data_IF_554197518282
#
_entry.id   IF_554197518282
#
_cell.length_a   1.000
_cell.length_b   1.000
_cell.length_c   1.000
_cell.angle_alpha   90.00
_cell.angle_beta   90.00
_cell.angle_gamma   90.00
#
_symmetry.space_group_name_H-M   'P 1'
#
loop_
_entity.id
_entity.type
_entity.pdbx_description
1 polymer ?
#
# COMPACT_ATOMS: atom_id res chain seq x y z
N UNK A 1 -69.15 -2.49 18.69
CA UNK A 1 -68.00 -1.70 18.12
C UNK A 1 -66.83 -1.99 18.77
N UNK A 2 -66.68 -3.22 19.56
CA UNK A 2 -65.10 -3.40 20.14
C UNK A 2 -64.62 -4.23 19.52
N UNK A 3 -64.69 -5.26 18.48
CA UNK A 3 -63.69 -5.64 17.93
C UNK A 3 -62.80 -5.36 16.49
N UNK A 4 -62.97 -4.53 16.00
CA UNK A 4 -62.70 -3.90 14.86
C UNK A 4 -61.31 -3.31 15.06
N UNK A 5 -60.91 -2.58 16.69
CA UNK A 5 -59.59 -2.20 17.00
C UNK A 5 -58.87 -3.06 17.69
N UNK A 6 -58.97 -4.43 18.21
CA UNK A 6 -58.33 -5.22 18.41
C UNK A 6 -57.39 -6.07 17.03
N UNK A 7 -58.32 -6.53 15.81
CA UNK A 7 -57.60 -7.06 14.73
C UNK A 7 -56.49 -5.91 13.91
N UNK A 8 -56.35 -4.43 14.22
CA UNK A 8 -55.48 -3.66 13.97
C UNK A 8 -54.30 -3.49 15.08
N UNK A 9 -54.63 -3.54 16.18
CA UNK A 9 -53.07 -3.98 16.77
C UNK A 9 -52.42 -5.25 16.45
N UNK A 10 -53.11 -6.33 16.74
CA UNK A 10 -52.01 -7.38 16.55
C UNK A 10 -51.22 -7.15 14.69
N UNK A 11 -51.78 -6.99 13.70
CA UNK A 11 -51.09 -7.27 12.66
C UNK A 11 -50.11 -5.75 12.56
N UNK A 12 -50.33 -4.45 13.32
CA UNK A 12 -48.86 -3.80 13.86
C UNK A 12 -47.57 -4.00 14.49
N UNK A 13 -47.57 -5.73 15.22
CA UNK A 13 -47.18 -6.03 15.82
C UNK A 13 -46.18 -6.55 15.48
N UNK A 14 -47.19 -7.97 14.34
CA UNK A 14 -46.94 -9.02 13.66
C UNK A 14 -45.95 -8.39 12.79
N UNK A 15 -46.25 -6.92 12.16
CA UNK A 15 -45.13 -6.14 10.92
C UNK A 15 -44.41 -5.50 11.52
N UNK A 16 -44.29 -4.81 13.14
CA UNK A 16 -43.28 -4.85 13.77
C UNK A 16 -42.03 -5.78 13.72
N UNK A 17 -42.40 -7.10 14.66
CA UNK A 17 -41.79 -8.25 14.85
C UNK A 17 -40.90 -8.74 13.91
N UNK A 18 -41.61 -8.73 12.43
CA UNK A 18 -41.55 -9.19 11.61
C UNK A 18 -40.01 -8.62 10.56
N UNK A 19 -39.88 -6.30 10.81
CA UNK A 19 -39.20 -6.05 10.76
C UNK A 19 -37.85 -6.04 11.79
N UNK A 20 -38.23 -6.73 12.75
CA UNK A 20 -37.18 -6.37 13.81
C UNK A 20 -36.24 -8.19 13.31
N UNK A 21 -37.37 -9.17 12.99
CA UNK A 21 -36.22 -10.30 12.29
C UNK A 21 -35.80 -10.20 11.37
N UNK A 22 -36.34 -9.73 10.32
CA UNK A 22 -35.61 -9.59 8.86
C UNK A 22 -34.59 -8.40 9.20
N UNK A 23 -34.24 -7.20 10.05
CA UNK A 23 -33.21 -7.01 10.38
C UNK A 23 -32.35 -7.51 11.28
N UNK A 24 -32.98 -8.68 12.07
CA UNK A 24 -31.52 -9.63 12.91
C UNK A 24 -31.48 -10.48 12.23
N UNK A 25 -31.75 -10.91 11.31
CA UNK A 25 -31.68 -12.18 9.55
C UNK A 25 -30.27 -11.47 8.93
N UNK A 26 -30.50 -10.12 8.34
CA UNK A 26 -29.96 -9.45 7.80
C UNK A 26 -28.35 -9.02 8.50
N UNK A 27 -28.43 -8.92 9.97
CA UNK A 27 -26.89 -8.29 10.80
C UNK A 27 -26.38 -10.09 10.65
N UNK A 28 -27.16 -11.03 10.67
CA UNK A 28 -26.58 -12.44 11.09
C UNK A 28 -26.31 -12.60 9.30
N UNK A 29 -26.33 -12.52 8.46
CA UNK A 29 -25.45 -13.44 6.71
C UNK A 29 -24.76 -12.41 6.43
N UNK A 30 -24.11 -11.68 7.35
CA UNK A 30 -22.32 -11.19 7.05
C UNK A 30 -21.84 -12.85 7.71
N UNK A 31 -22.03 -13.62 6.58
CA UNK A 31 -21.13 -14.60 7.16
C UNK A 31 -19.78 -14.69 7.31
N UNK A 32 -18.81 -15.38 7.86
CA UNK A 32 -17.94 -15.25 8.36
C UNK A 32 -16.76 -15.42 7.25
N UNK A 33 -16.57 -14.16 6.76
CA UNK A 33 -15.54 -13.58 5.93
C UNK A 33 -14.07 -15.00 6.04
N UNK A 34 -14.30 -15.94 5.30
CA UNK A 34 -13.05 -17.19 5.63
C UNK A 34 -11.86 -16.51 4.63
N UNK A 35 -10.85 -16.50 5.19
CA UNK A 35 -9.03 -16.28 4.95
C UNK A 35 -8.51 -17.14 4.99
N UNK A 36 -8.51 -18.06 3.61
CA UNK A 36 -7.28 -19.12 3.77
C UNK A 36 -5.75 -18.76 3.77
N UNK A 37 -4.69 -19.14 4.59
CA UNK A 37 -3.21 -18.73 4.70
C UNK A 37 -2.86 -20.15 4.06
N UNK A 38 -1.87 -20.23 2.95
CA UNK A 38 -0.92 -20.96 2.82
C UNK A 38 0.48 -20.51 2.87
N UNK A 39 1.28 -21.37 3.63
CA UNK A 39 2.52 -20.89 3.60
C UNK A 39 3.13 -21.30 2.59
N UNK A 40 3.81 -20.49 1.66
CA UNK A 40 4.62 -20.69 0.80
C UNK A 40 6.56 -21.25 0.60
N UNK A 41 6.68 -22.20 0.07
CA UNK A 41 8.28 -22.55 -0.37
C UNK A 41 8.24 -21.65 -0.55
N UNK A 42 10.06 -21.51 -0.28
CA UNK A 42 10.75 -20.27 -1.38
C UNK A 42 12.16 -21.14 -1.38
N UNK A 43 12.54 -21.33 -2.54
CA UNK A 43 13.67 -21.54 -2.64
C UNK A 43 14.89 -21.59 -2.02
N UNK A 44 15.25 -20.12 -2.39
CA UNK A 44 15.84 -18.87 -2.17
C UNK A 44 15.57 -17.94 -0.96
N UNK A 45 15.66 -17.95 0.50
CA UNK A 45 15.52 -17.31 1.47
C UNK A 45 16.70 -16.14 1.48
N UNK A 46 16.78 -14.83 1.28
CA UNK A 46 17.66 -13.94 2.10
C UNK A 46 17.99 -13.72 3.21
N UNK A 47 19.19 -13.36 4.00
CA UNK A 47 18.88 -12.86 5.26
C UNK A 47 18.06 -11.32 5.18
N UNK A 48 16.83 -11.76 5.70
CA UNK A 48 16.16 -10.39 5.49
C UNK A 48 16.03 -9.46 7.04
N UNK A 49 16.27 -8.59 6.55
CA UNK A 49 16.36 -7.83 8.00
C UNK A 49 15.00 -6.84 8.35
N UNK A 50 14.86 -6.50 7.35
CA UNK A 50 13.46 -5.81 6.49
C UNK A 50 13.39 -6.06 5.46
N UNK A 51 12.11 -5.92 4.94
CA UNK A 51 11.69 -5.73 3.44
C UNK A 51 10.95 -4.54 3.43
N UNK A 52 11.74 -3.56 2.66
CA UNK A 52 10.76 -2.28 2.42
C UNK A 52 9.05 -2.80 1.61
N UNK A 53 9.49 -2.86 0.29
CA UNK A 53 8.22 -2.95 -0.62
C UNK A 53 7.78 -4.57 -1.14
N UNK A 54 6.70 -5.17 -1.24
CA UNK A 54 6.49 -5.75 -2.01
C UNK A 54 5.55 -5.52 -3.10
N UNK A 55 5.71 -6.24 -4.40
CA UNK A 55 5.23 -6.30 -5.15
C UNK A 55 4.73 -7.20 -6.71
N UNK A 56 3.88 -6.69 -7.16
CA UNK A 56 3.59 -8.14 -8.27
C UNK A 56 3.83 -7.26 -9.41
N UNK A 57 4.97 -7.41 -10.66
CA UNK A 57 5.33 -7.04 -11.81
C UNK A 57 5.56 -8.25 -12.50
N UNK A 58 4.44 -7.80 -13.62
CA UNK A 58 4.04 -9.14 -14.59
C UNK A 58 3.44 -10.28 -13.80
N UNK A 59 4.13 -11.03 -13.84
CA UNK A 59 3.75 -12.48 -13.70
C UNK A 59 5.10 -12.90 -12.26
N UNK A 60 5.93 -12.04 -11.66
CA UNK A 60 6.99 -11.76 -11.18
C UNK A 60 6.84 -11.47 -9.77
N UNK A 61 6.81 -12.09 -8.46
CA UNK A 61 6.34 -11.55 -7.17
C UNK A 61 8.33 -11.12 -7.34
N UNK A 62 8.30 -9.43 -6.84
CA UNK A 62 9.37 -8.75 -6.25
C UNK A 62 9.56 -8.18 -4.98
N UNK A 63 10.37 -8.17 -3.98
CA UNK A 63 10.85 -7.71 -3.05
C UNK A 63 11.91 -6.65 -3.19
N UNK A 64 11.82 -5.52 -2.39
CA UNK A 64 12.74 -4.91 -1.79
C UNK A 64 13.03 -5.25 -0.52
N UNK A 65 14.34 -5.06 -0.16
CA UNK A 65 14.86 -5.82 1.22
C UNK A 65 16.05 -5.26 1.75
N UNK A 66 16.20 -5.14 3.21
CA UNK A 66 17.59 -4.79 3.70
C UNK A 66 17.87 -6.25 4.56
N UNK A 67 19.74 -6.15 4.30
CA UNK A 67 20.39 -7.49 5.14
C UNK A 67 20.92 -7.10 6.24
N UNK A 68 21.19 -8.11 7.10
CA UNK A 68 21.06 -7.69 8.43
C UNK A 68 22.74 -6.61 8.82
N UNK A 69 23.71 -7.31 7.79
CA UNK A 69 24.72 -6.65 7.74
C UNK A 69 25.25 -5.04 6.67
N UNK A 70 24.29 -4.76 6.11
CA UNK A 70 24.27 -3.40 5.20
C UNK A 70 23.59 -2.23 5.46
N UNK A 71 23.82 -1.65 6.28
CA UNK A 71 23.29 -0.61 6.84
C UNK A 71 23.24 0.11 5.87
N UNK A 72 22.05 0.57 5.05
CA UNK A 72 21.05 1.87 4.24
C UNK A 72 21.05 1.19 2.73
N UNK A 73 21.85 0.18 2.61
CA UNK A 73 21.56 -0.08 0.99
C UNK A 73 20.93 -1.47 0.85
N UNK A 74 20.07 -1.44 0.34
CA UNK A 74 18.68 -2.46 -0.16
C UNK A 74 19.05 -2.91 -1.68
N UNK A 75 18.27 -4.15 -1.46
CA UNK A 75 18.82 -5.15 -2.78
C UNK A 75 16.82 -5.37 -3.12
N UNK A 76 17.07 -5.61 -4.62
CA UNK A 76 16.02 -6.07 -5.44
C UNK A 76 16.18 -7.74 -5.51
N UNK A 77 15.15 -8.81 -5.47
CA UNK A 77 14.69 -9.97 -5.40
C UNK A 77 13.75 -9.95 -6.40
N UNK A 78 13.43 -10.86 -7.48
CA UNK A 78 12.53 -11.40 -8.31
C UNK A 78 12.60 -13.02 -8.28
N UNK A 79 11.22 -13.44 -8.02
CA UNK A 79 10.44 -14.78 -7.44
C UNK A 79 9.58 -14.80 -8.95
N UNK A 80 9.56 -16.31 -8.98
CA UNK A 80 8.47 -16.67 -10.03
C UNK A 80 7.20 -17.86 -9.27
N UNK A 81 5.97 -16.77 -9.24
CA UNK A 81 5.22 -17.45 -8.20
C UNK A 81 4.53 -18.79 -8.91
N UNK A 82 4.91 -19.96 -8.61
CA UNK A 82 4.38 -21.26 -9.04
C UNK A 82 3.12 -21.36 -7.75
N UNK A 83 1.73 -20.75 -8.11
CA UNK A 83 0.44 -21.27 -7.34
C UNK A 83 0.37 -22.70 -7.51
N UNK A 84 0.91 -23.45 -8.15
CA UNK A 84 0.23 -25.17 -8.39
C UNK A 84 1.18 -25.72 -6.98
N UNK A 85 2.21 -25.40 -7.04
CA UNK A 85 3.33 -26.01 -6.15
C UNK A 85 3.13 -24.98 -4.59
N UNK A 86 2.37 -24.06 -4.72
CA UNK A 86 2.48 -23.11 -3.66
C UNK A 86 4.38 -22.49 -3.37
N UNK A 87 5.09 -22.37 -4.01
CA UNK A 87 6.11 -21.76 -3.95
C UNK A 87 6.44 -20.60 -4.45
N UNK A 88 7.46 -20.22 -4.35
CA UNK A 88 7.96 -18.74 -4.86
C UNK A 88 9.50 -19.42 -5.48
N UNK A 89 9.99 -19.26 -6.51
CA UNK A 89 11.11 -20.13 -7.59
C UNK A 89 11.94 -18.52 -7.22
N UNK A 90 13.28 -18.62 -6.71
CA UNK A 90 14.03 -17.59 -7.07
C UNK A 90 14.58 -17.45 -8.35
N UNK A 91 14.33 -15.84 -8.52
CA UNK A 91 15.02 -16.00 -10.42
C UNK A 91 16.11 -14.87 -10.45
N UNK A 92 16.00 -13.92 -9.69
CA UNK A 92 16.86 -12.92 -9.90
C UNK A 92 17.15 -12.52 -8.69
N UNK A 93 18.64 -11.56 -8.40
CA UNK A 93 19.32 -10.88 -7.68
C UNK A 93 19.50 -9.24 -8.33
N UNK A 94 19.48 -8.23 -7.97
CA UNK A 94 20.01 -7.15 -8.84
C UNK A 94 20.44 -6.12 -7.69
N UNK A 95 21.21 -5.65 -8.31
CA UNK A 95 22.26 -4.72 -6.94
C UNK A 95 22.86 -4.63 -5.74
N UNK A 96 23.75 -5.99 -6.18
CA UNK A 96 24.36 -6.66 -4.93
C UNK A 96 26.03 -6.36 -5.04
N UNK A 97 25.96 -5.80 -6.70
CA UNK A 97 27.75 -5.49 -6.30
C UNK A 97 27.57 -4.18 -6.39
N UNK A 98 28.42 -3.71 -5.39
CA UNK A 98 28.40 -2.34 -5.34
C UNK A 98 29.77 -1.57 -6.49
N UNK A 99 30.95 -2.72 -6.81
CA UNK A 99 31.64 -1.70 -7.69
C UNK A 99 30.94 -1.55 -9.06
N UNK A 100 29.51 -2.23 -9.75
CA UNK A 100 29.18 -1.61 -11.11
C UNK A 100 28.24 -0.71 -10.63
N UNK A 101 27.26 -1.17 -9.53
CA UNK A 101 26.17 0.23 -9.09
C UNK A 101 26.93 1.22 -7.83
N UNK A 102 26.50 2.52 -8.15
CA UNK A 102 27.13 3.05 -6.31
C UNK A 102 25.79 2.62 -5.44
N UNK A 103 25.37 1.73 -5.30
CA UNK A 103 24.45 1.16 -4.41
C UNK A 103 23.06 2.14 -4.86
N UNK A 104 22.24 1.18 -4.47
CA UNK A 104 21.00 1.36 -4.19
C UNK A 104 20.36 1.96 -2.76
N UNK A 105 20.50 3.14 -2.34
CA UNK A 105 19.99 3.47 -1.02
C UNK A 105 18.75 3.56 -0.94
N UNK A 106 17.77 2.85 -0.38
CA UNK A 106 16.64 2.86 0.02
C UNK A 106 15.67 2.65 -1.30
N UNK A 107 16.21 1.66 -2.06
CA UNK A 107 15.46 1.43 -3.33
C UNK A 107 13.66 1.32 -3.33
N UNK A 108 12.52 2.22 -4.39
CA UNK A 108 11.75 1.81 -4.31
C UNK A 108 11.15 1.13 -5.86
N UNK A 109 10.61 0.48 -5.54
CA UNK A 109 10.06 -0.48 -6.72
C UNK A 109 9.07 -0.11 -7.40
N UNK A 110 8.50 0.11 -8.76
CA UNK A 110 7.18 0.78 -9.28
C UNK A 110 6.91 -0.45 -10.47
N UNK A 111 5.95 -0.69 -10.84
CA UNK A 111 5.69 -1.05 -12.60
C UNK A 111 5.39 -0.14 -13.19
N UNK A 112 6.15 -0.29 -14.57
CA UNK A 112 6.12 0.41 -15.49
C UNK A 112 4.96 0.07 -16.43
N UNK A 113 4.75 0.32 -17.19
CA UNK A 113 3.61 -0.53 -18.41
C UNK A 113 4.37 -1.31 -19.10
N UNK A 114 4.22 -2.63 -19.58
CA UNK A 114 4.40 -3.21 -20.64
C UNK A 114 5.26 -4.04 -19.98
N UNK A 115 5.21 -4.67 -18.23
CA UNK A 115 5.89 -5.59 -17.99
C UNK A 115 7.52 -5.10 -17.20
N UNK A 116 7.51 -3.72 -17.56
CA UNK A 116 8.93 -3.22 -17.14
C UNK A 116 9.24 -2.82 -15.84
N UNK A 117 10.16 -2.84 -15.05
CA UNK A 117 9.97 -2.29 -13.52
C UNK A 117 10.83 -1.64 -13.41
N UNK A 118 10.60 -0.29 -12.82
CA UNK A 118 11.56 0.82 -12.15
C UNK A 118 11.73 0.81 -11.06
N UNK A 119 13.14 0.85 -10.68
CA UNK A 119 13.57 1.13 -9.39
C UNK A 119 14.06 2.84 -9.24
N UNK A 120 13.76 3.21 -8.25
CA UNK A 120 14.27 4.59 -8.12
C UNK A 120 15.02 4.37 -6.71
N UNK A 121 16.35 5.24 -6.39
CA UNK A 121 17.03 5.47 -5.80
C UNK A 121 16.44 6.80 -5.06
N UNK A 122 16.10 6.70 -3.16
CA UNK A 122 15.40 7.56 -2.85
C UNK A 122 16.70 8.85 -2.28
N UNK A 123 18.16 8.52 -2.21
CA UNK A 123 19.19 9.34 -1.72
C UNK A 123 19.83 9.86 -3.57
N UNK A 124 20.00 9.51 -4.26
CA UNK A 124 20.39 9.78 -5.76
C UNK A 124 19.20 9.93 -6.73
N UNK A 125 18.82 11.01 -7.14
CA UNK A 125 17.23 10.75 -8.11
C UNK A 125 18.08 10.28 -9.29
N UNK A 126 17.70 9.03 -9.23
CA UNK A 126 17.79 7.91 -10.54
C UNK A 126 16.95 6.81 -10.47
N UNK A 127 16.53 6.89 -11.31
CA UNK A 127 15.86 5.70 -12.08
C UNK A 127 16.15 4.83 -13.06
N UNK A 128 16.03 3.66 -12.10
CA UNK A 128 16.41 2.45 -12.87
C UNK A 128 15.24 1.81 -13.74
N UNK A 129 15.57 1.45 -15.14
CA UNK A 129 14.07 0.25 -16.30
C UNK A 129 15.40 -0.42 -16.10
N UNK A 130 14.81 -1.53 -15.64
CA UNK A 130 14.92 -3.37 -15.46
C UNK A 130 13.50 -3.96 -16.55
N UNK A 131 14.73 -4.68 -17.27
CA UNK A 131 13.86 -5.72 -17.85
C UNK A 131 13.90 -6.77 -17.01
N UNK A 132 12.67 -7.47 -16.89
CA UNK A 132 12.65 -8.50 -15.60
C UNK A 132 13.05 -10.11 -16.55
N UNK A 133 12.44 -10.05 -17.35
CA UNK A 133 12.65 -11.06 -18.59
C UNK A 133 14.44 -11.10 -18.78
N UNK A 134 14.70 -10.44 -19.58
CA UNK A 134 16.18 -10.73 -19.09
C UNK A 134 17.24 -10.52 -18.22
N UNK A 135 16.85 -9.74 -17.30
CA UNK A 135 17.57 -9.69 -16.32
C UNK A 135 18.78 -8.81 -16.32
N UNK A 136 18.41 -7.64 -17.01
CA UNK A 136 19.21 -6.63 -16.91
C UNK A 136 18.70 -5.02 -16.52
N UNK A 137 19.82 -4.30 -16.51
CA UNK A 137 19.61 -2.45 -16.14
C UNK A 137 19.29 -1.89 -17.84
N UNK A 138 18.43 -1.80 -18.01
CA UNK A 138 18.30 -1.27 -19.63
C UNK A 138 19.08 -0.05 -19.56
N UNK A 139 18.43 1.05 -18.42
CA UNK A 139 18.23 2.32 -18.77
C UNK A 139 18.53 2.98 -17.50
N UNK A 140 19.34 3.81 -17.49
CA UNK A 140 19.31 4.86 -15.78
C UNK A 140 19.17 5.87 -16.49
N UNK A 141 17.89 7.15 -15.86
CA UNK A 141 17.21 8.01 -15.88
C UNK A 141 17.37 8.74 -14.51
N UNK A 142 18.39 10.21 -14.84
CA UNK A 142 18.08 11.08 -13.97
C UNK A 142 17.19 12.14 -13.73
N UNK A 143 16.92 12.33 -12.48
CA UNK A 143 15.77 13.37 -12.27
C UNK A 143 16.95 14.76 -11.84
N UNK A 144 16.33 15.56 -12.82
CA UNK A 144 17.35 17.12 -12.42
C UNK A 144 16.11 17.92 -12.45
N UNK A 145 16.08 17.56 -11.33
CA UNK A 145 14.94 19.06 -10.61
C UNK A 145 15.50 20.57 -10.97
N UNK A 146 15.21 21.16 -11.64
CA UNK A 146 15.27 22.49 -11.65
C UNK A 146 15.81 23.48 -10.84
N UNK A 147 16.82 23.66 -9.98
CA UNK A 147 16.73 24.81 -9.10
C UNK A 147 15.28 25.93 -9.33
N UNK A 148 14.62 26.35 -10.30
CA UNK A 148 13.71 27.43 -9.75
C UNK A 148 12.36 26.21 -10.01
N UNK A 149 12.14 24.88 -9.61
CA UNK A 149 11.48 24.50 -9.52
C UNK A 149 11.12 24.03 -7.93
N UNK A 150 9.69 24.48 -7.27
CA UNK A 150 9.65 25.09 -5.85
C UNK A 150 9.30 23.53 -5.34
N UNK A 151 9.92 22.34 -5.96
CA UNK A 151 9.88 20.93 -5.74
C UNK A 151 10.99 20.70 -5.07
N UNK A 152 11.16 20.79 -3.37
CA UNK A 152 11.82 20.76 -2.77
C UNK A 152 12.55 19.26 -2.76
N UNK A 153 13.53 19.26 -2.55
CA UNK A 153 14.46 18.47 -2.03
C UNK A 153 13.86 17.45 -0.91
N UNK A 154 13.72 16.14 -1.13
CA UNK A 154 13.25 14.91 -0.16
C UNK A 154 12.19 14.54 -1.09
N UNK A 155 12.25 13.32 -2.01
CA UNK A 155 10.93 12.38 -1.90
C UNK A 155 10.84 11.89 -0.95
N UNK A 156 9.27 12.02 -0.75
CA UNK A 156 9.00 11.93 0.43
C UNK A 156 9.82 9.86 1.10
N UNK A 157 10.41 9.68 2.01
CA UNK A 157 10.99 8.39 2.06
C UNK A 157 10.00 8.07 2.30
N UNK A 158 9.87 6.90 1.60
CA UNK A 158 8.85 5.60 1.65
C UNK A 158 7.60 5.30 0.47
N UNK A 159 7.92 6.10 -0.70
CA UNK A 159 6.51 6.40 -1.95
C UNK A 159 6.98 5.93 -3.31
N UNK A 160 6.31 4.52 -3.55
CA UNK A 160 6.42 4.19 -4.87
C UNK A 160 6.24 4.78 -6.02
N UNK A 161 6.61 5.45 -6.38
CA UNK A 161 6.49 5.68 -8.12
C UNK A 161 5.25 4.82 -8.54
N UNK A 162 4.33 5.77 -9.37
CA UNK A 162 3.48 5.34 -10.23
C UNK A 162 3.82 5.76 -11.65
N UNK A 163 3.87 4.43 -12.80
CA UNK A 163 4.52 5.33 -13.97
C UNK A 163 3.24 5.51 -14.62
N UNK A 164 3.29 6.15 -15.65
CA UNK A 164 1.70 6.64 -16.82
C UNK A 164 2.35 6.45 -17.79
N UNK A 165 1.19 6.12 -18.40
CA UNK A 165 1.20 6.48 -20.07
C UNK A 165 2.34 5.90 -21.43
N UNK A 166 3.45 6.84 -20.54
CA UNK A 166 4.68 6.51 -21.65
C UNK A 166 6.20 6.81 -20.72
N UNK A 167 7.01 5.85 -21.05
CA UNK A 167 8.11 5.59 -20.14
C UNK A 167 9.38 6.78 -19.83
N UNK A 168 8.26 7.77 -19.96
CA UNK A 168 9.18 8.96 -19.49
C UNK A 168 8.08 10.08 -18.38
N UNK A 169 7.08 9.93 -17.94
CA UNK A 169 6.07 9.98 -17.03
C UNK A 169 5.74 9.42 -15.79
N UNK A 170 6.28 10.06 -14.89
CA UNK A 170 6.21 9.36 -13.43
C UNK A 170 5.14 10.05 -12.33
N UNK A 171 4.30 9.63 -11.49
CA UNK A 171 4.05 10.46 -10.57
C UNK A 171 4.30 9.90 -9.19
N UNK A 172 4.65 10.38 -8.45
CA UNK A 172 5.13 10.02 -6.56
C UNK A 172 4.78 11.56 -5.59
N UNK A 173 5.10 11.14 -4.95
CA UNK A 173 4.47 11.83 -3.67
C UNK A 173 5.72 12.53 -2.93
N UNK A 174 5.60 13.79 -3.20
CA UNK A 174 7.25 14.76 -3.05
C UNK A 174 6.47 15.83 -1.68
N UNK A 175 7.50 16.31 -1.13
CA UNK A 175 7.10 17.01 -0.18
C UNK A 175 7.52 19.07 -0.64
N UNK A 176 6.04 19.88 -0.34
CA UNK A 176 6.24 21.23 0.05
C UNK A 176 7.30 22.04 0.46
N UNK A 177 7.46 23.49 -0.23
CA UNK A 177 8.50 23.67 0.96
C UNK A 177 8.22 23.89 2.10
N UNK A 178 6.65 23.84 2.92
CA UNK A 178 6.19 23.86 4.11
C UNK A 178 6.16 22.59 4.64
N UNK A 179 6.65 21.88 4.29
CA UNK A 179 6.69 20.24 4.30
C UNK A 179 5.28 19.26 4.51
N UNK A 180 4.38 19.88 3.89
CA UNK A 180 3.05 19.41 3.44
C UNK A 180 3.61 18.44 2.29
N UNK A 181 2.97 17.38 2.32
CA UNK A 181 3.35 16.43 1.10
C UNK A 181 1.95 16.56 -0.16
N UNK A 182 2.57 16.16 -0.88
CA UNK A 182 1.46 16.02 -2.49
C UNK A 182 2.28 15.48 -3.45
N UNK A 183 0.62 15.33 -4.53
CA UNK A 183 1.23 14.04 -5.46
C UNK A 183 1.57 14.93 -6.51
N UNK A 184 2.57 14.73 -7.32
CA UNK A 184 3.36 15.31 -8.16
C UNK A 184 3.50 14.48 -9.49
N UNK A 185 3.51 15.04 -10.79
CA UNK A 185 3.89 14.51 -11.82
C UNK A 185 5.07 14.81 -12.17
N UNK A 186 6.05 13.86 -13.09
CA UNK A 186 7.27 14.50 -13.47
C UNK A 186 7.29 13.75 -15.14
N UNK A 187 7.72 14.54 -15.76
CA UNK A 187 8.29 13.99 -16.99
C UNK A 187 9.24 14.23 -17.81
N UNK A 188 10.10 12.87 -17.71
CA UNK A 188 11.41 12.97 -17.87
C UNK A 188 11.81 12.87 -19.39
N UNK A 189 12.38 14.45 -19.94
CA UNK A 189 12.66 14.51 -21.07
C UNK A 189 14.09 14.37 -21.18
N UNK A 190 15.32 14.67 -22.20
CA UNK A 190 16.65 14.65 -22.19
C UNK A 190 17.02 15.73 -21.83
N UNK A 191 16.51 16.58 -21.70
CA UNK A 191 17.14 18.37 -21.61
C UNK A 191 17.06 18.80 -20.10
N UNK A 192 15.35 18.31 -19.64
CA UNK A 192 15.18 18.75 -18.39
C UNK A 192 13.95 17.76 -17.73
N UNK A 193 13.83 17.39 -16.43
CA UNK A 193 12.33 17.19 -15.67
C UNK A 193 11.55 18.28 -15.35
N UNK A 194 10.41 17.83 -15.98
CA UNK A 194 9.09 19.37 -15.89
C UNK A 194 8.49 18.40 -14.41
N UNK A 195 8.23 19.03 -13.63
CA UNK A 195 7.39 18.92 -12.18
C UNK A 195 6.63 19.57 -12.37
N UNK A 196 5.31 19.06 -11.94
CA UNK A 196 3.67 19.52 -11.82
C UNK A 196 3.50 18.56 -10.73
N UNK A 197 3.12 20.14 -10.00
CA UNK A 197 2.03 19.08 -8.67
C UNK A 197 0.89 19.08 -8.86
N UNK A 198 -0.35 17.97 -8.84
CA UNK A 198 -1.21 17.51 -9.06
C UNK A 198 -2.22 17.89 -7.96
N UNK A 199 -1.74 17.34 -6.89
CA UNK A 199 -2.80 17.49 -5.35
C UNK A 199 -2.24 17.16 -4.35
N UNK A 200 -2.45 18.59 -3.47
CA UNK A 200 -1.77 18.19 -2.14
C UNK A 200 -2.63 17.45 -1.75
N UNK A 201 -1.91 16.52 -0.54
CA UNK A 201 -2.46 15.69 0.19
C UNK A 201 -3.03 16.20 1.75
N UNK A 202 -3.61 15.47 2.34
CA UNK A 202 -4.77 15.62 3.53
C UNK A 202 -3.75 15.95 4.91
N UNK A 203 -3.74 16.76 5.48
CA UNK A 203 -3.52 17.69 6.47
C UNK A 203 -3.59 18.35 7.06
N UNK A 204 -3.37 17.42 8.86
CA UNK A 204 -3.97 18.06 10.07
C UNK A 204 -3.27 18.34 10.65
N UNK A 205 -3.40 19.52 10.77
CA UNK A 205 -2.38 20.77 11.48
C UNK A 205 -1.50 20.83 12.54
N UNK A 206 -2.17 19.86 13.55
CA UNK A 206 -1.40 19.52 14.80
C UNK A 206 -0.37 18.02 14.55
N UNK A 207 0.16 17.67 13.16
CA UNK A 207 1.16 16.54 13.41
C UNK A 207 1.96 17.36 12.68
N UNK A 208 3.44 17.28 13.04
CA UNK A 208 4.17 17.69 12.28
C UNK A 208 4.19 17.30 10.81
N UNK A 209 4.42 18.47 9.67
CA UNK A 209 4.08 18.70 8.43
C UNK A 209 4.83 17.43 7.59
N UNK A 210 6.23 16.61 7.95
CA UNK A 210 6.41 15.87 7.61
C UNK A 210 6.07 14.32 8.33
N UNK A 211 5.47 14.03 9.08
CA UNK A 211 5.12 13.09 9.66
C UNK A 211 3.49 12.45 9.11
N UNK A 212 2.65 13.90 9.00
CA UNK A 212 0.99 13.93 8.68
C UNK A 212 0.95 13.17 7.84
N UNK A 213 1.85 13.51 6.47
CA UNK A 213 1.13 12.26 5.10
C UNK A 213 2.06 11.23 4.82
N UNK A 214 2.93 10.94 5.55
CA UNK A 214 3.44 9.42 5.33
C UNK A 214 2.91 8.24 5.52
N UNK A 215 2.86 7.58 4.75
CA UNK A 215 2.04 6.46 3.84
C UNK A 215 2.58 5.19 3.18
N UNK A 216 1.54 4.84 2.24
CA UNK A 216 2.25 3.96 0.73
C UNK A 216 1.32 4.04 0.02
N UNK A 217 1.76 3.94 -1.53
CA UNK A 217 0.28 4.09 -2.64
C UNK A 217 0.89 2.43 -3.22
N UNK A 218 -0.55 2.45 -3.85
CA UNK A 218 -1.10 2.01 -5.56
C UNK A 218 -1.41 2.49 -5.91
N UNK A 219 -1.21 2.23 -7.25
CA UNK A 219 -1.71 3.12 -8.63
C UNK A 219 -2.59 2.02 -9.76
N UNK A 220 -3.73 2.56 -10.37
CA UNK A 220 -4.28 1.59 -11.28
C UNK A 220 -3.71 2.52 -12.57
N UNK A 221 -3.13 2.05 -13.41
CA UNK A 221 -2.68 2.92 -14.77
C UNK A 221 -3.86 2.81 -15.53
N UNK A 222 -4.85 1.82 -15.69
CA UNK A 222 -5.64 1.78 -16.65
C UNK A 222 -6.84 3.18 -16.48
N UNK A 223 -7.11 3.69 -14.88
CA UNK A 223 -8.02 4.45 -14.33
C UNK A 223 -7.38 6.04 -14.28
N UNK A 224 -6.42 5.78 -14.17
CA UNK A 224 -5.36 6.81 -13.95
C UNK A 224 -5.46 7.35 -12.46
N UNK A 225 -5.36 6.65 -11.31
CA UNK A 225 -5.51 6.76 -9.99
C UNK A 225 -4.99 6.34 -9.23
N UNK A 226 -4.36 6.97 -8.30
CA UNK A 226 -3.35 7.03 -7.16
C UNK A 226 -4.25 6.94 -5.98
N UNK A 227 -4.23 5.48 -5.21
CA UNK A 227 -4.15 5.35 -3.56
C UNK A 227 -3.28 5.84 -2.89
N UNK A 228 -3.56 6.88 -1.91
CA UNK A 228 -2.36 6.69 -0.65
C UNK A 228 -2.80 7.07 0.85
N UNK A 229 -2.90 5.03 1.12
CA UNK A 229 -3.25 4.77 2.56
C UNK A 229 -1.92 5.57 3.48
N UNK A 230 -2.41 6.19 4.60
CA UNK A 230 -1.57 7.13 5.50
C UNK A 230 -1.52 6.04 6.84
N UNK A 231 -0.45 6.04 7.04
CA UNK A 231 0.34 5.57 8.44
C UNK A 231 -0.18 5.67 9.51
N UNK A 232 -0.78 6.99 9.74
CA UNK A 232 -1.08 7.25 10.86
C UNK A 232 -2.53 8.01 11.23
N UNK A 233 -3.26 7.97 9.93
CA UNK A 233 -4.36 7.97 9.59
C UNK A 233 -5.28 6.97 9.25
N UNK A 234 -7.02 6.46 9.87
CA UNK A 234 -7.60 5.62 9.34
C UNK A 234 -8.03 5.98 7.84
N UNK A 235 -7.69 6.18 7.33
CA UNK A 235 -7.53 6.24 5.84
C UNK A 235 -7.01 6.61 4.44
N UNK A 236 -7.84 6.58 3.39
CA UNK A 236 -7.13 6.49 1.65
C UNK A 236 -7.40 7.54 0.83
N UNK A 237 -6.34 8.32 0.80
CA UNK A 237 -6.61 9.32 -0.53
C UNK A 237 -6.90 8.96 -1.67
N UNK A 238 -7.81 9.07 -2.44
CA UNK A 238 -7.55 8.19 -3.87
C UNK A 238 -7.44 10.30 -4.88
N UNK A 239 -6.63 10.11 -5.96
CA UNK A 239 -6.21 11.16 -6.60
C UNK A 239 -6.12 10.66 -8.08
N UNK A 240 -7.36 11.48 -8.93
CA UNK A 240 -7.10 11.17 -10.01
C UNK A 240 -5.84 12.51 -11.10
N UNK A 241 -5.08 11.78 -11.17
CA UNK A 241 -4.04 12.29 -11.91
C UNK A 241 -4.42 13.08 -13.53
N UNK A 242 -5.62 13.20 -14.01
CA UNK A 242 -5.86 13.34 -15.48
C UNK A 242 -6.98 14.59 -14.94
N UNK A 243 -7.60 14.63 -13.95
CA UNK A 243 -8.71 15.67 -13.57
C UNK A 243 -8.26 16.65 -12.64
N UNK A 244 -7.44 15.80 -11.54
CA UNK A 244 -6.46 16.10 -10.82
C UNK A 244 -7.64 16.46 -9.58
N UNK A 245 -8.55 15.77 -9.74
CA UNK A 245 -9.39 15.72 -8.37
C UNK A 245 -9.27 14.70 -7.13
N UNK A 246 -9.30 15.18 -6.04
CA UNK A 246 -9.29 14.05 -4.92
C UNK A 246 -10.14 13.40 -3.77
N UNK A 247 -10.39 13.03 -3.08
CA UNK A 247 -11.51 12.32 -2.46
C UNK A 247 -10.61 11.45 -1.38
N UNK A 248 -11.07 11.62 0.02
CA UNK A 248 -10.50 10.59 0.74
C UNK A 248 -11.47 9.94 2.00
N UNK A 249 -11.35 8.27 1.85
CA UNK A 249 -12.24 7.52 2.28
C UNK A 249 -11.55 7.28 3.51
N UNK A 250 -12.21 7.14 5.09
CA UNK A 250 -12.26 7.12 6.04
C UNK A 250 -12.74 5.53 6.22
N UNK A 251 -11.72 4.53 6.76
CA UNK A 251 -11.73 3.08 6.83
C UNK A 251 -12.26 2.90 8.14
N UNK A 252 -12.45 3.72 8.96
CA UNK A 252 -12.73 3.48 10.51
C UNK A 252 -13.34 4.75 11.29
N UNK A 253 -14.51 4.80 12.20
CA UNK A 253 -14.72 5.87 12.90
C UNK A 253 -13.68 5.06 14.19
N UNK A 254 -12.93 6.17 15.07
CA UNK A 254 -13.73 7.71 15.46
C UNK A 254 -13.10 8.91 14.53
N UNK A 255 -13.77 9.69 15.11
CA UNK A 255 -13.58 10.98 14.58
C UNK A 255 -12.04 11.40 14.24
N UNK A 256 -12.10 11.26 13.25
CA UNK A 256 -10.30 11.84 13.22
C UNK A 256 -10.13 13.18 13.27
N UNK A 257 -10.79 14.00 13.68
CA UNK A 257 -10.81 15.62 14.35
C UNK A 257 -10.01 15.22 15.54
N UNK A 258 -10.43 13.90 16.17
CA UNK A 258 -10.00 13.79 17.34
C UNK A 258 -9.00 12.92 17.41
N UNK A 259 -7.91 12.85 16.86
CA UNK A 259 -6.62 12.90 16.67
C UNK A 259 -5.84 13.10 17.77
N UNK A 260 -5.08 12.37 18.53
CA UNK A 260 -4.10 12.65 19.67
C UNK A 260 -3.19 13.35 19.15
N UNK A 261 -2.55 14.09 19.79
CA UNK A 261 -0.98 14.55 19.24
C UNK A 261 0.00 13.51 19.08
N UNK A 262 0.87 13.55 17.99
CA UNK A 262 1.81 12.55 17.98
C UNK A 262 2.92 12.44 19.20
N UNK A 263 3.45 11.48 19.75
CA UNK A 263 4.46 11.09 20.60
C UNK A 263 5.33 11.38 19.76
N UNK A 264 6.82 12.01 20.85
CA UNK A 264 7.98 12.08 19.97
C UNK A 264 8.55 10.86 19.19
N UNK A 265 8.10 9.28 19.85
CA UNK A 265 8.59 8.59 18.96
C UNK A 265 7.78 7.88 17.62
N UNK A 266 7.30 8.60 16.77
CA UNK A 266 6.82 8.62 15.97
C UNK A 266 5.74 7.05 15.35
N UNK A 267 6.92 6.29 15.44
CA UNK A 267 6.61 5.13 14.73
C UNK A 267 6.31 4.27 15.85
N UNK A 268 7.23 4.00 17.37
CA UNK A 268 6.78 3.50 17.99
C UNK A 268 5.68 2.82 18.68
N UNK A 269 5.45 4.43 19.53
CA UNK A 269 4.31 4.64 20.09
C UNK A 269 3.14 5.10 19.37
N UNK A 270 2.99 5.98 18.53
CA UNK A 270 1.70 5.40 17.84
C UNK A 270 1.28 4.94 16.64
N UNK A 271 -0.81 5.12 17.07
CA UNK A 271 -1.49 3.45 16.38
C UNK A 271 -1.10 3.76 14.98
N UNK A 272 -0.01 3.21 14.04
CA UNK A 272 0.08 2.64 12.87
C UNK A 272 -1.80 2.18 12.42
N UNK A 273 -2.36 2.83 10.86
CA UNK A 273 -3.26 2.59 10.39
C UNK A 273 -2.44 1.82 9.41
N UNK A 274 -2.69 2.44 7.97
CA UNK A 274 -2.34 1.98 6.95
C UNK A 274 -0.90 1.21 6.87
N UNK A 275 -0.32 -0.01 7.04
CA UNK A 275 0.52 -0.68 7.15
C UNK A 275 1.30 -0.83 5.94
N UNK A 276 0.57 -1.35 4.96
CA UNK A 276 0.74 -1.63 3.62
C UNK A 276 -0.37 -1.03 2.21
N UNK A 277 -0.10 -1.12 1.51
CA UNK A 277 -1.39 -0.81 0.92
C UNK A 277 -0.90 -1.74 -0.68
N UNK A 278 -1.91 -2.44 -1.51
CA UNK A 278 -1.57 -3.03 -2.84
C UNK A 278 -2.99 -3.16 -3.58
N UNK A 279 -2.58 -3.01 -5.10
CA UNK A 279 -4.07 -3.16 -5.35
C UNK A 279 -4.00 -3.93 -7.01
N UNK A 280 -5.03 -4.47 -7.03
CA UNK A 280 -5.67 -4.77 -8.63
C UNK A 280 -5.99 -3.97 -9.21
N UNK A 281 -6.24 -4.14 -11.03
CA UNK A 281 -7.22 -3.37 -11.56
C UNK A 281 -8.91 -2.76 -10.94
N UNK A 282 -9.24 -3.65 -10.07
CA UNK A 282 -10.58 -3.58 -9.82
C UNK A 282 -10.51 -3.50 -7.94
N UNK A 283 -9.56 -3.71 -7.15
CA UNK A 283 -9.71 -3.48 -5.69
C UNK A 283 -8.01 -2.94 -5.45
N UNK A 284 -8.25 -2.03 -4.45
CA UNK A 284 -7.81 -1.94 -3.48
C UNK A 284 -7.39 -2.26 -2.17
N UNK A 285 -6.37 -2.74 -1.88
CA UNK A 285 -5.87 -3.87 -0.33
C UNK A 285 -5.76 -3.37 0.19
N UNK A 286 -5.58 -2.36 1.51
CA UNK A 286 -5.27 -1.88 2.33
C UNK A 286 -4.75 -2.67 3.74
N UNK A 287 -3.67 -2.88 4.44
CA UNK A 287 -3.63 -3.83 5.35
C UNK A 287 -3.50 -2.70 6.48
N UNK A 288 -4.30 -3.00 7.57
CA UNK A 288 -5.16 -2.15 8.58
C UNK A 288 -4.41 -2.65 10.04
N UNK A 289 -3.15 -1.93 10.93
CA UNK A 289 -3.21 -2.74 11.97
C UNK A 289 -3.96 -2.04 13.14
N UNK A 290 -3.95 -0.55 13.05
CA UNK A 290 -4.66 0.00 14.05
C UNK A 290 -3.95 -0.16 15.59
N UNK A 291 -2.24 -0.35 14.79
CA UNK A 291 -1.88 -0.91 16.78
C UNK A 291 -0.78 0.16 17.03
N UNK A 292 0.15 0.81 17.99
CA UNK A 292 1.71 0.58 17.97
C UNK A 292 2.66 -0.09 17.20
N UNK A 293 3.71 0.33 16.88
CA UNK A 293 4.77 -1.04 16.27
C UNK A 293 5.30 -1.73 17.56
N UNK A 294 5.05 -0.94 18.58
CA UNK A 294 5.44 -1.46 19.49
C UNK A 294 4.30 -2.86 20.35
N UNK A 295 3.47 -1.97 20.56
CA UNK A 295 2.59 -2.85 20.67
C UNK A 295 2.17 -4.26 19.67
N UNK A 296 2.27 -4.24 18.22
CA UNK A 296 2.46 -5.62 17.00
C UNK A 296 3.23 -5.89 17.46
N UNK A 297 5.06 -5.53 18.14
CA UNK A 297 5.93 -6.06 17.78
C UNK A 297 5.43 -7.25 19.55
N UNK A 298 5.02 -6.67 20.54
CA UNK A 298 5.20 -7.41 21.66
C UNK A 298 3.83 -8.72 21.31
N UNK A 299 2.58 -8.28 20.72
CA UNK A 299 1.46 -9.50 20.04
C UNK A 299 2.24 -10.36 19.35
N UNK A 300 3.32 -9.92 18.22
CA UNK A 300 3.65 -10.97 17.50
C UNK A 300 4.52 -12.04 18.27
N UNK A 301 5.49 -11.57 19.59
CA UNK A 301 6.23 -12.38 20.10
C UNK A 301 5.40 -13.17 21.02
N UNK A 302 3.87 -12.97 21.76
CA UNK A 302 3.13 -13.81 22.08
C UNK A 302 2.06 -14.77 20.74
N UNK A 303 2.17 -14.49 19.81
CA UNK A 303 1.83 -15.55 18.91
C UNK A 303 0.34 -14.64 18.60
N UNK A 304 -0.55 -13.34 19.29
CA UNK A 304 -1.35 -12.71 19.27
C UNK A 304 -1.79 -11.86 18.16
N UNK A 305 -0.72 -11.40 17.15
CA UNK A 305 -0.55 -10.99 16.61
C UNK A 305 -1.83 -10.55 15.30
N UNK A 306 -2.72 -9.95 15.23
CA UNK A 306 -4.14 -9.86 13.90
C UNK A 306 -4.17 -8.28 13.67
N UNK A 307 -4.16 -8.66 12.77
CA UNK A 307 -4.54 -7.21 11.39
C UNK A 307 -6.18 -6.79 10.82
N UNK A 308 -6.30 -6.51 10.15
CA UNK A 308 -7.56 -6.40 8.87
C UNK A 308 -6.69 -6.48 7.44
N UNK A 309 -7.57 -6.90 6.83
CA UNK A 309 -7.69 -6.52 5.35
C UNK A 309 -8.95 -5.52 4.89
N UNK A 310 -8.52 -4.57 4.75
CA UNK A 310 -9.72 -3.65 4.00
C UNK A 310 -9.85 -3.80 2.48
N UNK A 311 -10.86 -3.90 1.94
CA UNK A 311 -10.87 -3.97 0.55
C UNK A 311 -11.89 -3.17 0.06
N UNK A 312 -11.30 -2.04 -0.65
CA UNK A 312 -12.28 -1.33 -1.46
C UNK A 312 -11.96 -1.27 -3.01
N UNK A 313 -13.14 -0.75 -3.56
CA UNK A 313 -13.40 0.15 -5.09
C UNK A 313 -12.25 0.85 -5.87
N UNK A 314 -11.91 1.30 -6.22
CA UNK A 314 -11.39 2.09 -7.06
C UNK A 314 -12.17 3.66 -7.15
N UNK A 315 -13.33 3.51 -6.74
CA UNK A 315 -14.28 4.65 -6.21
C UNK A 315 -14.17 4.75 -4.94
N UNK A 316 -13.25 4.35 -3.79
CA UNK A 316 -13.59 3.98 -2.63
C UNK A 316 -14.57 3.85 -1.52
N UNK A 317 -15.18 2.86 -1.97
CA UNK A 317 -16.11 1.85 -1.75
C UNK A 317 -15.64 0.92 -0.72
N UNK A 318 -16.21 0.86 0.43
CA UNK A 318 -15.30 -0.29 0.91
C UNK A 318 -16.42 -1.85 1.13
N UNK A 319 -16.14 -2.83 0.17
CA UNK A 319 -16.28 -3.77 -0.31
C UNK A 319 -16.47 -4.74 1.13
N UNK A 320 -15.41 -4.79 1.68
CA UNK A 320 -15.38 -6.35 2.68
C UNK A 320 -13.95 -5.82 3.91
N UNK A 321 -14.02 -6.11 4.67
CA UNK A 321 -13.06 -6.15 5.46
C UNK A 321 -12.81 -7.39 6.63
N UNK A 322 -11.52 -8.01 6.06
CA UNK A 322 -11.09 -9.49 6.59
C UNK A 322 -10.40 -9.56 7.73
N UNK A 323 -10.62 -10.10 9.07
CA UNK A 323 -9.66 -10.51 10.13
C UNK A 323 -8.81 -11.46 9.48
N UNK A 324 -7.26 -11.01 9.84
CA UNK A 324 -6.32 -11.57 9.86
C UNK A 324 -5.15 -11.90 10.72
N UNK A 325 -5.97 -13.24 11.00
CA UNK A 325 -4.78 -13.89 12.10
C UNK A 325 -3.70 -13.83 12.60
N UNK A 326 -2.95 -13.31 12.13
CA UNK A 326 -1.50 -12.84 12.05
C UNK A 326 -1.32 -12.15 11.78
N UNK A 327 0.46 -11.54 12.41
CA UNK A 327 1.01 -10.23 11.87
C UNK A 327 1.41 -10.64 10.48
N UNK A 328 0.89 -9.36 9.68
CA UNK A 328 1.69 -9.12 8.60
C UNK A 328 2.02 -7.62 8.04
N UNK A 329 3.60 -7.67 7.97
CA UNK A 329 3.89 -6.28 7.70
C UNK A 329 3.74 -5.86 6.05
N UNK A 330 3.80 -6.99 5.12
CA UNK A 330 3.40 -6.28 3.73
C UNK A 330 2.48 -7.32 3.03
N UNK A 331 1.63 -6.61 2.24
CA UNK A 331 1.43 -7.66 1.15
C UNK A 331 1.06 -6.52 0.22
N UNK A 332 1.31 -8.03 -0.98
CA UNK A 332 1.39 -7.84 -2.59
C UNK A 332 0.40 -8.72 -3.63
N UNK A 333 -0.88 -7.59 -4.49
CA UNK A 333 -1.96 -8.22 -4.61
C UNK A 333 -1.56 -9.18 -6.42
N UNK A 334 -2.15 -10.59 -6.30
CA UNK A 334 -1.46 -10.95 -7.52
C UNK A 334 -2.90 -10.55 -8.72
N UNK A 335 -2.88 -11.20 -9.96
CA UNK A 335 -4.07 -9.94 -10.92
C UNK A 335 -5.05 -11.41 -10.53
N UNK A 336 -5.46 -11.77 -10.36
CA UNK A 336 -6.63 -13.19 -9.79
C UNK A 336 -7.35 -12.21 -8.47
N UNK A 337 -6.34 -11.57 -7.91
CA UNK A 337 -7.55 -10.96 -6.47
C UNK A 337 -6.99 -11.99 -5.19
N UNK A 338 -5.96 -12.65 -5.11
CA UNK A 338 -5.17 -13.08 -4.47
C UNK A 338 -4.09 -12.68 -3.86
N UNK A 339 -3.51 -12.30 -2.42
CA UNK A 339 -2.46 -12.17 -2.02
C UNK A 339 -1.49 -12.69 -1.65
N UNK A 340 -0.34 -12.35 -1.61
CA UNK A 340 0.96 -12.45 -0.96
C UNK A 340 1.15 -11.73 0.30
N UNK A 341 0.90 -12.44 1.37
CA UNK A 341 1.36 -11.46 2.46
C UNK A 341 2.97 -11.80 3.04
N UNK A 342 3.34 -11.16 4.14
CA UNK A 342 4.55 -10.96 4.55
C UNK A 342 4.52 -10.74 6.15
N UNK A 343 5.10 -11.56 7.17
CA UNK A 343 5.87 -11.19 7.97
C UNK A 343 7.33 -10.81 8.02
N UNK A 344 7.70 -9.86 7.04
CA UNK A 344 9.09 -10.10 7.02
C UNK A 344 9.85 -11.40 7.13
N UNK A 345 9.84 -12.55 7.25
CA UNK A 345 10.53 -14.00 7.13
C UNK A 345 9.72 -14.79 6.30
N UNK A 346 8.75 -14.68 6.46
CA UNK A 346 7.71 -16.03 5.68
C UNK A 346 6.47 -15.14 4.80
N UNK A 347 6.16 -16.02 4.06
CA UNK A 347 5.01 -15.85 2.69
C UNK A 347 4.15 -16.77 2.66
N UNK A 348 2.83 -16.23 2.98
CA UNK A 348 1.64 -16.46 2.25
C UNK A 348 1.08 -16.06 1.44
N UNK A 349 0.78 -17.24 0.80
CA UNK A 349 -0.83 -17.14 -0.46
C UNK A 349 -1.80 -16.86 0.38
N UNK A 350 -2.68 -15.76 0.14
CA UNK A 350 -3.83 -15.31 0.74
C UNK A 350 -5.06 -15.74 -0.04
N UNK A 351 -6.04 -16.40 0.30
CA UNK A 351 -7.05 -16.46 -0.32
C UNK A 351 -8.44 -15.95 0.33
N UNK A 352 -8.93 -15.13 -0.62
CA UNK A 352 -9.92 -14.25 0.64
C UNK A 352 -12.02 -14.86 -0.29
N UNK A 353 -12.42 -15.05 0.47
CA UNK A 353 -13.77 -15.56 -0.01
C UNK A 353 -14.96 -14.76 0.52
#
# INVERSE_FOLDING_TARGET
MKNRNMIKLETRWCSVLLVVVLSLVCVNVWGQEHVKFTLLKVDSVPAIKAIENMQIVGNRFCITYEEPKRWGSQLLRTYVVDETSQSLKFEHEYFRNPATSNGIDYPVLFQGNLGNAFVMDRTYPLVYQIDLEKHVMQNTHKFVFSTKSKVPYGMALNVPFAYRKSDMEFCFVGRQPKGIQAVYRSVLDSASTRVEEIEPLVYIKKYPAWTANFGKQTFNGRMNVLAHGFYLYPAIQYVNLDTKQSYTVKIAEPNWKRLKPLAADVWDKNLMQIKDITSTNTYVYALWWNKSQQNMTALRKQRKAECKLVVLDWNGSIKRIYRIPRYLSNVAALVDGKLIGSDGKKFWLITLF
#
